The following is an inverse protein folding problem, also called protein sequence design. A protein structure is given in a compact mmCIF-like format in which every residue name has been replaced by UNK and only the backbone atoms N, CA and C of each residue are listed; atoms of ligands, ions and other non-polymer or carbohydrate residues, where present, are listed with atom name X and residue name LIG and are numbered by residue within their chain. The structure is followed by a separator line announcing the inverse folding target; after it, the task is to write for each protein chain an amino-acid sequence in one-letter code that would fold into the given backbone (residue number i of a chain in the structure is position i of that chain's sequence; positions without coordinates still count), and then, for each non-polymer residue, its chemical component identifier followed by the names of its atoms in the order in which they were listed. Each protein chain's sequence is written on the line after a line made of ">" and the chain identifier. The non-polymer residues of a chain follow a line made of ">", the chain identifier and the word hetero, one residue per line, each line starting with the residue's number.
data_IF_087065447434
#
_entry.id   IF_087065447434
#
_cell.length_a   1.000
_cell.length_b   1.000
_cell.length_c   1.000
_cell.angle_alpha   90.00
_cell.angle_beta   90.00
_cell.angle_gamma   90.00
#
_symmetry.space_group_name_H-M   'P 1'
#
loop_
_entity.id
_entity.type
_entity.pdbx_description
1 polymer ?
#
# COMPACT_ATOMS: atom_id res chain seq x y z
N UNK A 1 -34.84 -11.48 60.23
CA UNK A 1 -33.72 -11.19 60.70
C UNK A 1 -33.05 -11.84 59.27
N UNK A 2 -32.86 -11.52 58.13
CA UNK A 2 -32.19 -11.42 56.80
C UNK A 2 -30.62 -12.78 57.54
N UNK A 3 -30.15 -12.62 56.31
CA UNK A 3 -30.06 -12.80 54.93
C UNK A 3 -29.69 -13.67 53.93
N UNK A 4 -30.57 -13.66 52.94
CA UNK A 4 -30.04 -13.35 51.36
C UNK A 4 -28.68 -13.72 51.02
N UNK A 5 -28.24 -15.12 50.38
CA UNK A 5 -27.53 -15.86 49.65
C UNK A 5 -27.49 -16.09 48.20
N UNK A 6 -28.54 -14.31 47.63
CA UNK A 6 -28.39 -14.78 45.84
C UNK A 6 -26.78 -15.10 45.38
N UNK A 7 -26.32 -16.03 45.21
CA UNK A 7 -25.24 -16.24 44.63
C UNK A 7 -24.90 -15.92 43.18
N UNK A 8 -25.17 -14.21 42.86
CA UNK A 8 -24.78 -13.40 41.37
C UNK A 8 -23.57 -13.70 40.93
N UNK A 9 -22.98 -14.90 40.17
CA UNK A 9 -22.19 -15.00 39.32
C UNK A 9 -21.74 -13.65 38.43
N UNK A 10 -20.59 -13.26 38.33
CA UNK A 10 -20.23 -11.76 37.34
C UNK A 10 -20.49 -12.49 36.19
N UNK A 11 -21.28 -12.49 35.04
CA UNK A 11 -20.90 -12.51 33.76
C UNK A 11 -19.59 -11.82 33.72
N UNK A 12 -18.84 -12.77 33.31
CA UNK A 12 -17.60 -11.40 32.60
C UNK A 12 -18.43 -11.38 31.20
N UNK A 13 -18.54 -10.56 30.76
CA UNK A 13 -18.60 -9.94 29.68
C UNK A 13 -17.75 -10.16 28.95
N UNK A 14 -17.98 -11.27 27.85
CA UNK A 14 -16.82 -11.38 26.96
C UNK A 14 -16.35 -10.16 25.91
N UNK A 15 -15.38 -9.62 26.14
CA UNK A 15 -15.31 -8.58 25.49
C UNK A 15 -14.77 -8.82 23.86
N UNK A 16 -15.96 -8.94 23.16
CA UNK A 16 -16.37 -8.81 21.78
C UNK A 16 -14.99 -7.96 21.01
N UNK A 17 -14.03 -8.41 20.93
CA UNK A 17 -12.54 -8.51 20.16
C UNK A 17 -13.49 -8.40 18.66
N UNK A 18 -13.83 -7.26 18.49
CA UNK A 18 -14.51 -7.22 17.25
C UNK A 18 -13.23 -7.42 16.33
N UNK A 19 -13.53 -9.09 15.22
CA UNK A 19 -12.54 -8.77 14.71
C UNK A 19 -12.77 -8.44 13.31
N UNK A 20 -12.01 -7.12 13.15
CA UNK A 20 -12.19 -5.51 12.51
C UNK A 20 -11.50 -6.64 11.38
N UNK A 21 -12.31 -7.19 10.62
CA UNK A 21 -11.53 -7.15 9.20
C UNK A 21 -10.59 -6.49 9.18
N UNK A 22 -8.95 -6.98 8.49
CA UNK A 22 -8.02 -6.22 9.07
C UNK A 22 -7.64 -5.06 7.63
N UNK A 23 -7.93 -3.81 8.11
CA UNK A 23 -8.14 -2.53 7.06
C UNK A 23 -7.16 -2.78 6.37
N UNK A 24 -7.41 -2.79 5.27
CA UNK A 24 -6.42 -2.89 3.82
C UNK A 24 -5.76 -1.47 4.18
N UNK A 25 -4.46 -1.43 3.71
CA UNK A 25 -3.89 -0.55 4.28
C UNK A 25 -3.05 -0.35 2.71
N UNK A 26 -3.15 1.08 2.37
CA UNK A 26 -2.27 1.60 1.31
C UNK A 26 -1.14 2.55 1.68
N UNK A 27 -0.26 2.01 1.02
CA UNK A 27 0.82 2.95 1.02
C UNK A 27 0.93 3.83 -0.16
N UNK A 28 1.26 5.28 0.31
CA UNK A 28 1.50 6.39 -0.84
C UNK A 28 2.94 6.32 -0.78
N UNK A 29 3.44 6.74 -1.90
CA UNK A 29 4.80 7.03 -1.86
C UNK A 29 5.01 8.54 -2.24
N UNK A 30 5.59 8.99 -1.88
CA UNK A 30 6.75 10.61 -2.24
C UNK A 30 7.87 10.05 -3.66
N UNK A 31 7.00 10.32 -4.85
CA UNK A 31 7.90 10.59 -5.95
C UNK A 31 8.15 11.58 -6.68
N UNK A 32 9.28 12.18 -5.77
CA UNK A 32 9.56 13.95 -5.94
C UNK A 32 8.66 14.41 -5.84
N UNK A 33 8.10 15.45 -6.94
CA UNK A 33 7.19 16.51 -6.66
C UNK A 33 5.46 15.68 -6.98
N UNK A 34 5.27 14.66 -7.26
CA UNK A 34 4.15 14.15 -6.68
C UNK A 34 3.94 13.09 -5.73
N UNK A 35 2.69 12.43 -5.25
CA UNK A 35 2.33 11.29 -4.58
C UNK A 35 2.01 9.88 -5.15
N UNK A 36 1.84 9.00 -5.27
CA UNK A 36 1.73 7.97 -5.59
C UNK A 36 0.90 6.77 -5.04
N UNK A 37 -0.35 5.59 -5.33
CA UNK A 37 0.02 4.43 -4.78
C UNK A 37 -0.87 3.94 -5.79
N UNK A 38 -1.18 2.37 -5.86
CA UNK A 38 -1.39 1.29 -6.88
C UNK A 38 -2.53 0.44 -5.79
N UNK A 39 -3.75 0.76 -6.31
CA UNK A 39 -4.84 -0.43 -5.36
C UNK A 39 -5.47 -0.47 -6.44
N UNK A 40 -6.20 -2.09 -6.56
CA UNK A 40 -7.35 -2.45 -7.42
C UNK A 40 -8.51 -1.94 -6.43
N UNK A 41 -9.27 -1.03 -6.63
CA UNK A 41 -10.66 -1.02 -5.90
C UNK A 41 -12.02 -2.13 -6.30
N UNK A 42 -12.04 -3.20 -5.38
CA UNK A 42 -13.56 -3.88 -5.92
C UNK A 42 -14.71 -2.59 -6.18
N UNK A 43 -14.55 -1.80 -5.18
CA UNK A 43 -15.75 -0.85 -5.61
C UNK A 43 -15.67 -0.05 -6.07
N UNK A 44 -16.37 0.19 -7.42
CA UNK A 44 -16.27 1.14 -8.38
C UNK A 44 -16.74 2.70 -8.15
N UNK A 45 -17.71 2.77 -6.97
CA UNK A 45 -17.42 3.90 -6.55
C UNK A 45 -16.44 4.99 -5.82
N UNK A 46 -15.56 3.82 -5.14
CA UNK A 46 -14.59 4.71 -4.55
C UNK A 46 -13.43 4.60 -5.69
N UNK A 47 -13.33 3.76 -6.84
CA UNK A 47 -12.84 4.18 -8.10
C UNK A 47 -13.02 5.64 -8.92
N UNK A 48 -14.49 5.70 -8.78
CA UNK A 48 -14.90 6.86 -9.40
C UNK A 48 -14.53 8.22 -8.67
N UNK A 49 -15.00 8.01 -7.36
CA UNK A 49 -14.43 9.28 -6.73
C UNK A 49 -12.28 10.11 -6.79
N UNK A 50 -11.87 8.59 -7.28
CA UNK A 50 -10.54 9.07 -7.25
C UNK A 50 -9.63 8.96 -8.78
N UNK A 51 -10.93 8.91 -9.61
CA UNK A 51 -10.68 8.74 -11.11
C UNK A 51 -10.12 9.89 -12.18
N UNK A 52 -10.35 11.05 -11.11
CA UNK A 52 -9.31 12.04 -11.87
C UNK A 52 -7.59 11.79 -12.12
N UNK A 53 -7.67 11.19 -10.77
CA UNK A 53 -6.01 11.31 -10.54
C UNK A 53 -5.35 9.48 -11.00
N UNK A 54 -6.04 9.27 -11.63
CA UNK A 54 -5.89 7.85 -12.12
C UNK A 54 -4.85 7.70 -13.35
N UNK A 55 -3.75 7.12 -14.05
CA UNK A 55 -2.97 7.53 -14.43
C UNK A 55 -3.36 6.09 -15.16
N UNK A 56 -3.54 6.29 -16.54
CA UNK A 56 -3.38 4.98 -16.98
C UNK A 56 -2.41 4.23 -17.87
N UNK A 57 -1.25 4.74 -18.34
CA UNK A 57 -0.37 4.43 -18.69
C UNK A 57 0.59 3.26 -17.64
N UNK A 58 0.19 3.80 -16.54
CA UNK A 58 0.92 3.73 -14.89
C UNK A 58 0.29 2.48 -14.12
N UNK A 59 -1.07 2.60 -14.33
CA UNK A 59 -1.89 2.02 -13.44
C UNK A 59 -1.46 2.17 -11.91
N UNK A 60 -1.91 3.42 -11.47
CA UNK A 60 -1.32 3.83 -10.01
C UNK A 60 -2.31 5.50 -10.68
N UNK A 61 -2.44 5.67 -9.47
CA UNK A 61 -3.00 7.02 -8.87
C UNK A 61 -1.96 7.86 -8.26
N UNK A 62 -2.29 9.60 -9.23
CA UNK A 62 -1.05 10.28 -8.85
C UNK A 62 -1.52 11.64 -8.47
N UNK A 63 -0.84 12.66 -7.31
CA UNK A 63 -1.03 13.54 -7.00
C UNK A 63 -0.23 14.45 -6.92
N UNK A 64 -0.47 15.90 -7.74
CA UNK A 64 0.72 16.52 -8.16
C UNK A 64 0.46 17.75 -6.88
N UNK A 65 -0.91 17.74 -6.19
CA UNK A 65 -0.92 19.00 -5.18
C UNK A 65 -1.08 17.93 -3.65
N UNK A 66 -0.90 18.99 -3.02
CA UNK A 66 -1.35 18.75 -1.54
C UNK A 66 -2.30 18.66 -1.22
N UNK A 67 -3.89 19.19 -2.03
CA UNK A 67 -5.35 19.19 -1.76
C UNK A 67 -5.58 18.06 -2.73
N UNK A 68 -5.22 17.70 -3.95
CA UNK A 68 -6.04 16.68 -4.39
C UNK A 68 -5.67 15.37 -3.74
N UNK A 69 -4.40 15.32 -3.16
CA UNK A 69 -4.17 14.40 -2.03
C UNK A 69 -5.19 14.14 -1.06
N UNK A 70 -4.61 14.92 -0.28
CA UNK A 70 -5.67 15.06 1.23
C UNK A 70 -6.83 14.63 0.84
N UNK A 71 -7.71 15.14 0.18
CA UNK A 71 -8.58 14.57 -0.42
C UNK A 71 -9.06 13.19 -1.21
N UNK A 72 -8.50 12.76 -1.20
CA UNK A 72 -7.95 11.05 -2.02
C UNK A 72 -8.17 10.39 -0.57
N UNK A 73 -7.37 10.85 0.16
CA UNK A 73 -6.52 10.27 1.86
C UNK A 73 -8.30 10.43 2.70
N UNK A 74 -9.14 11.28 2.46
CA UNK A 74 -10.57 11.49 2.74
C UNK A 74 -11.61 10.46 2.27
N UNK A 75 -11.48 10.30 0.88
CA UNK A 75 -12.26 9.02 0.13
C UNK A 75 -11.55 7.69 0.45
N UNK A 76 -10.45 7.56 0.71
CA UNK A 76 -9.93 6.06 1.69
C UNK A 76 -10.24 6.22 2.94
N UNK A 77 -10.33 7.02 3.21
CA UNK A 77 -10.60 6.49 5.07
C UNK A 77 -12.07 6.55 5.12
N UNK A 78 -12.74 7.22 4.42
CA UNK A 78 -14.38 6.92 4.17
C UNK A 78 -14.84 5.51 3.87
N UNK A 79 -13.61 4.60 3.16
CA UNK A 79 -14.10 3.67 2.77
C UNK A 79 -13.57 2.48 3.59
N UNK A 80 -12.81 3.11 4.04
CA UNK A 80 -12.53 2.21 5.51
C UNK A 80 -10.56 1.37 5.45
N UNK A 81 -9.95 1.98 4.22
CA UNK A 81 -8.87 1.82 4.46
C UNK A 81 -8.14 2.73 5.33
N UNK A 82 -6.92 2.05 5.68
CA UNK A 82 -5.62 2.71 6.23
C UNK A 82 -4.69 3.27 5.27
N UNK A 83 -3.76 4.07 5.48
CA UNK A 83 -3.04 4.79 4.55
C UNK A 83 -1.80 5.02 5.41
N UNK A 84 -0.13 5.07 4.70
CA UNK A 84 0.86 5.41 5.16
C UNK A 84 1.53 6.49 4.22
N UNK A 85 1.96 7.17 4.53
CA UNK A 85 2.53 7.90 3.98
C UNK A 85 3.98 8.08 4.12
N UNK A 86 5.07 7.60 2.59
CA UNK A 86 6.76 7.24 2.51
C UNK A 86 7.25 7.64 1.79
N UNK A 87 8.13 8.53 2.66
CA UNK A 87 9.15 9.23 1.45
C UNK A 87 10.03 8.30 1.34
N UNK A 88 10.68 7.71 2.32
CA UNK A 88 11.84 6.57 2.64
C UNK A 88 11.38 5.76 1.44
N UNK A 89 12.40 5.07 0.22
CA UNK A 89 11.71 4.62 -0.79
C UNK A 89 12.66 3.15 -0.44
N UNK A 90 13.96 3.18 0.08
CA UNK A 90 14.09 2.16 0.60
C UNK A 90 14.06 0.57 1.23
N UNK A 91 13.18 0.75 1.90
CA UNK A 91 12.81 -0.32 2.34
C UNK A 91 11.63 -1.21 1.19
N UNK A 92 11.15 -0.65 0.15
CA UNK A 92 10.28 -0.97 -0.94
C UNK A 92 10.81 -1.36 -2.54
N UNK A 93 12.11 -1.30 -2.15
CA UNK A 93 12.59 -0.85 -3.56
C UNK A 93 13.50 -2.19 -3.51
N UNK A 94 13.37 -3.11 -4.66
CA UNK A 94 13.93 -4.24 -5.09
C UNK A 94 14.71 -4.23 -6.28
N UNK A 95 15.98 -5.18 -6.97
CA UNK A 95 16.35 -5.36 -8.15
C UNK A 95 16.31 -7.01 -8.47
N UNK A 96 15.65 -7.30 -9.57
CA UNK A 96 15.65 -8.42 -10.25
C UNK A 96 16.79 -8.11 -11.54
N UNK A 97 17.39 -9.49 -11.51
CA UNK A 97 17.79 -9.99 -12.95
C UNK A 97 17.03 -10.05 -13.66
N UNK A 98 17.76 -9.13 -15.38
CA UNK A 98 17.10 -8.95 -16.37
C UNK A 98 16.77 -9.90 -16.48
N UNK A 99 17.53 -11.14 -16.72
CA UNK A 99 17.20 -12.58 -17.34
C UNK A 99 16.27 -13.19 -16.54
N UNK A 100 15.45 -12.91 -15.72
CA UNK A 100 14.31 -13.24 -14.74
C UNK A 100 12.94 -13.04 -15.17
N UNK A 101 12.34 -14.09 -15.05
CA UNK A 101 11.03 -13.72 -14.94
C UNK A 101 10.33 -12.62 -14.37
N UNK A 102 9.82 -11.43 -14.61
CA UNK A 102 9.07 -10.39 -13.72
C UNK A 102 7.60 -10.00 -14.20
N UNK A 103 7.19 -10.58 -15.02
CA UNK A 103 5.88 -10.34 -14.98
C UNK A 103 4.92 -9.75 -14.12
N UNK A 104 4.90 -10.96 -13.13
CA UNK A 104 4.32 -10.57 -11.76
C UNK A 104 4.71 -9.77 -10.64
N UNK A 105 5.50 -9.23 -10.48
CA UNK A 105 6.23 -7.91 -10.09
C UNK A 105 5.26 -7.07 -10.52
N UNK A 106 5.11 -6.75 -11.92
CA UNK A 106 4.72 -5.59 -12.13
C UNK A 106 3.05 -5.33 -11.59
N UNK A 107 2.47 -6.03 -11.45
CA UNK A 107 1.21 -5.78 -11.25
C UNK A 107 1.04 -5.50 -9.30
N UNK A 108 1.99 -5.65 -8.55
CA UNK A 108 2.94 -5.26 -7.15
C UNK A 108 3.48 -3.73 -7.07
N UNK A 109 3.82 -3.43 -8.05
CA UNK A 109 5.14 -2.19 -8.41
C UNK A 109 4.33 -0.97 -8.56
N UNK A 110 4.56 0.07 -7.99
CA UNK A 110 4.68 1.52 -8.07
C UNK A 110 5.48 2.31 -9.13
N UNK A 111 6.31 1.60 -9.49
CA UNK A 111 7.49 2.44 -10.60
C UNK A 111 8.60 1.00 -10.59
N UNK A 112 8.97 1.00 -12.16
CA UNK A 112 10.25 0.26 -12.45
C UNK A 112 11.24 1.31 -13.39
N UNK A 113 12.33 1.07 -12.94
CA UNK A 113 13.13 1.03 -14.37
C UNK A 113 14.24 0.04 -14.65
N UNK A 114 14.94 0.06 -15.81
CA UNK A 114 16.03 -1.11 -16.47
C UNK A 114 17.12 -0.52 -16.52
N UNK A 115 17.82 -1.09 -16.15
CA UNK A 115 19.41 -1.17 -16.40
C UNK A 115 19.97 -2.72 -17.07
N UNK A 116 21.33 -2.29 -17.62
CA UNK A 116 21.66 -3.13 -18.47
C UNK A 116 21.83 -4.52 -17.98
N UNK A 117 21.76 -4.53 -16.84
CA UNK A 117 21.80 -5.89 -16.02
C UNK A 117 20.76 -6.45 -14.81
N UNK A 118 20.09 -5.19 -14.53
CA UNK A 118 18.91 -5.22 -13.28
C UNK A 118 17.24 -5.18 -13.58
N UNK A 119 16.79 -5.34 -13.41
CA UNK A 119 15.24 -4.42 -13.65
C UNK A 119 15.27 -3.88 -11.97
N UNK A 120 14.76 -2.74 -11.63
CA UNK A 120 14.60 -2.14 -10.36
C UNK A 120 13.07 -1.91 -9.86
N UNK A 121 12.92 -2.41 -8.66
CA UNK A 121 11.22 -2.53 -8.80
C UNK A 121 10.40 -1.28 -7.63
N UNK A 122 10.11 -0.39 -7.33
CA UNK A 122 9.55 -0.21 -5.77
C UNK A 122 7.78 -0.84 -5.86
N UNK A 123 7.99 -1.52 -5.32
CA UNK A 123 6.82 -2.47 -5.09
C UNK A 123 5.97 -1.57 -3.81
N UNK A 124 4.88 -1.74 -3.88
CA UNK A 124 3.23 -1.46 -3.62
C UNK A 124 3.58 -1.56 -1.78
N UNK A 125 4.05 -2.59 -1.05
CA UNK A 125 3.75 -2.80 0.31
C UNK A 125 4.76 -3.44 0.60
N UNK A 126 4.70 -3.84 1.67
CA UNK A 126 6.19 -4.80 2.18
C UNK A 126 5.69 -5.93 1.53
N UNK A 127 4.49 -6.66 1.62
CA UNK A 127 4.04 -7.97 1.27
C UNK A 127 4.67 -8.31 -0.19
N UNK A 128 4.06 -7.32 -0.80
CA UNK A 128 4.85 -7.49 -2.35
C UNK A 128 6.65 -7.10 -2.29
N UNK A 129 7.04 -6.48 -1.81
CA UNK A 129 8.52 -6.86 -1.07
C UNK A 129 9.16 -8.40 -0.92
N UNK A 130 8.52 -9.20 0.05
CA UNK A 130 8.52 -10.33 0.46
C UNK A 130 8.27 -11.30 -0.70
N UNK A 131 6.95 -11.24 -2.20
CA UNK A 131 7.23 -11.77 -2.78
C UNK A 131 7.82 -11.62 -3.50
N UNK A 132 8.42 -10.36 -3.71
CA UNK A 132 9.80 -10.31 -5.17
C UNK A 132 10.96 -10.97 -4.53
N UNK A 133 10.97 -10.78 -3.34
CA UNK A 133 12.31 -11.92 -2.49
C UNK A 133 11.84 -13.06 -2.80
N UNK A 134 10.68 -13.95 -2.83
CA UNK A 134 10.33 -15.18 -2.75
C UNK A 134 10.66 -15.59 -4.68
N UNK A 135 10.87 -14.66 -5.60
CA UNK A 135 11.09 -14.56 -6.69
C UNK A 135 12.37 -14.65 -7.01
N UNK A 136 13.44 -14.38 -6.23
CA UNK A 136 15.23 -13.76 -6.70
C UNK A 136 15.22 -12.69 -6.43
N UNK A 137 14.41 -11.70 -6.23
CA UNK A 137 14.78 -10.12 -6.16
C UNK A 137 15.25 -9.97 -5.03
N UNK A 138 16.35 -8.93 -4.99
CA UNK A 138 17.20 -8.56 -3.62
C UNK A 138 17.14 -7.13 -3.28
N UNK A 139 16.99 -6.63 -2.27
CA UNK A 139 17.37 -5.19 -1.81
C UNK A 139 17.66 -4.10 -2.55
N UNK A 140 17.47 -3.19 -3.72
CA UNK A 140 18.50 -2.29 -3.84
C UNK A 140 19.24 -1.16 -2.93
N UNK A 141 20.23 -0.73 -3.23
CA UNK A 141 20.69 -0.11 -2.74
C UNK A 141 21.36 1.09 -2.73
N UNK A 142 21.24 1.21 -4.46
CA UNK A 142 21.60 2.51 -5.25
C UNK A 142 20.53 3.26 -5.40
N UNK A 143 21.13 4.83 -5.95
CA UNK A 143 19.88 5.47 -6.10
C UNK A 143 19.16 5.95 -6.32
N UNK A 144 17.62 6.20 -5.37
CA UNK A 144 16.20 5.93 -6.12
C UNK A 144 15.98 7.27 -5.98
N UNK A 145 16.99 8.18 -6.73
CA UNK A 145 16.18 9.31 -7.15
C UNK A 145 15.92 8.90 -9.08
N UNK A 146 16.41 7.76 -9.75
CA UNK A 146 16.12 7.67 -11.09
C UNK A 146 14.55 7.11 -10.69
N UNK A 147 14.08 6.53 -9.71
CA UNK A 147 12.28 6.25 -9.57
C UNK A 147 11.15 7.15 -9.42
N UNK A 148 12.24 8.39 -9.78
CA UNK A 148 10.97 9.66 -9.08
C UNK A 148 11.00 10.11 -9.99
N UNK A 149 12.04 10.18 -11.35
CA UNK A 149 12.23 11.08 -12.06
C UNK A 149 11.60 10.66 -14.04
N UNK A 150 10.60 9.44 -13.89
CA UNK A 150 10.28 9.11 -14.34
C UNK A 150 8.03 9.37 -14.43
#
# INVERSE_FOLDING_TARGET
>A
MRPDHETGQPELKASTIDVTKPRRRITLFKLGRIWAFKHFFDDKEIFKALADSYNRDRFRFEFKSFGARNDALKVLERAGFEYELVEDLRPFTVKLSRYSKYASLLKNSIAHLETPDWRIFLMKDPAAVEDAQRMGAEMYQGSYQMLVFR
#
